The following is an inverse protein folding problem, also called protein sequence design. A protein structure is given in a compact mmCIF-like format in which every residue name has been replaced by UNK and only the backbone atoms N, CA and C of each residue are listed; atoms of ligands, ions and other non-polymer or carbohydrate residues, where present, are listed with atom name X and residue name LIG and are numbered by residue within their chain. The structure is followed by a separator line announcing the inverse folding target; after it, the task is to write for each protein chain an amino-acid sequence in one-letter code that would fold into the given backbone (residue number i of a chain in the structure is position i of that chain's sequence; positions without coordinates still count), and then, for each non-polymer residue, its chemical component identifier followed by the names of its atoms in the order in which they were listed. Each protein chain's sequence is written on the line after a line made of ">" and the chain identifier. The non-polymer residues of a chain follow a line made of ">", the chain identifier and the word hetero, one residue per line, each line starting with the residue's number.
data_IF_636680222495
#
_entry.id   IF_636680222495
#
_cell.length_a   1.000
_cell.length_b   1.000
_cell.length_c   1.000
_cell.angle_alpha   90.00
_cell.angle_beta   90.00
_cell.angle_gamma   90.00
#
_symmetry.space_group_name_H-M   'P 1'
#
loop_
_entity.id
_entity.type
_entity.pdbx_description
1 polymer ?
#
# COMPACT_ATOMS: atom_id res chain seq x y z
N UNK A 1 -32.91 22.54 -2.76
CA UNK A 1 -33.87 21.26 -2.92
C UNK A 1 -33.27 20.88 -4.33
N UNK A 2 -31.97 20.14 -4.83
CA UNK A 2 -31.99 19.45 -5.46
C UNK A 2 -30.60 18.59 -5.55
N UNK A 3 -30.30 17.58 -4.53
CA UNK A 3 -29.12 17.10 -4.23
C UNK A 3 -29.48 15.41 -4.58
N UNK A 4 -30.99 15.12 -4.86
CA UNK A 4 -30.29 13.53 -5.46
C UNK A 4 -30.60 13.00 -6.64
N UNK A 5 -29.54 12.48 -7.19
CA UNK A 5 -29.83 11.84 -8.71
C UNK A 5 -31.38 11.27 -8.66
N UNK A 6 -32.07 10.84 -9.38
CA UNK A 6 -33.49 10.60 -10.40
C UNK A 6 -33.25 9.64 -9.76
N UNK A 7 -33.87 8.51 -9.28
CA UNK A 7 -34.01 6.89 -9.16
C UNK A 7 -33.78 6.47 -10.53
N UNK A 8 -32.90 5.73 -11.01
CA UNK A 8 -33.13 5.18 -12.02
C UNK A 8 -31.88 5.68 -13.51
N UNK A 9 -31.00 6.87 -12.70
CA UNK A 9 -29.77 7.53 -13.56
C UNK A 9 -28.83 6.14 -13.01
N UNK A 10 -28.19 5.79 -14.01
CA UNK A 10 -27.03 4.60 -14.21
C UNK A 10 -26.10 4.97 -13.42
N UNK A 11 -25.21 4.77 -12.96
CA UNK A 11 -24.00 4.79 -11.90
C UNK A 11 -22.83 4.40 -13.36
N UNK A 12 -22.59 5.90 -13.38
CA UNK A 12 -21.06 6.02 -14.40
C UNK A 12 -19.87 6.21 -13.35
N UNK A 13 -18.78 5.47 -14.38
CA UNK A 13 -17.75 5.58 -13.23
C UNK A 13 -17.52 7.40 -13.93
N UNK A 14 -17.09 8.06 -12.87
CA UNK A 14 -16.23 9.51 -13.10
C UNK A 14 -14.95 9.44 -14.36
N UNK A 15 -15.52 10.39 -15.33
CA UNK A 15 -14.05 9.69 -16.54
C UNK A 15 -12.72 11.20 -16.26
N UNK A 16 -13.12 11.82 -15.19
CA UNK A 16 -11.76 12.38 -14.72
C UNK A 16 -10.57 11.98 -14.28
N UNK A 17 -9.43 12.89 -15.01
CA UNK A 17 -8.24 12.09 -14.39
C UNK A 17 -8.11 11.38 -13.06
N UNK A 18 -8.53 12.71 -11.86
CA UNK A 18 -8.24 12.03 -10.52
C UNK A 18 -8.93 10.28 -10.57
N UNK A 19 -9.70 10.13 -11.11
CA UNK A 19 -10.59 9.01 -10.94
C UNK A 19 -9.54 7.73 -11.51
N UNK A 20 -9.33 8.21 -12.84
CA UNK A 20 -8.17 6.94 -13.71
C UNK A 20 -7.33 7.06 -12.79
N UNK A 21 -6.51 8.11 -11.93
CA UNK A 21 -5.42 8.07 -11.11
C UNK A 21 -5.67 6.88 -9.95
N UNK A 22 -7.05 7.03 -9.33
CA UNK A 22 -7.38 6.25 -8.05
C UNK A 22 -7.52 4.55 -8.60
N UNK A 23 -8.23 4.65 -9.65
CA UNK A 23 -8.31 2.97 -10.36
C UNK A 23 -6.98 2.09 -10.33
N UNK A 24 -5.81 3.60 -11.00
CA UNK A 24 -4.73 2.69 -10.84
C UNK A 24 -3.92 2.48 -9.95
N UNK A 25 -4.32 3.21 -8.85
CA UNK A 25 -3.61 3.25 -7.49
C UNK A 25 -4.11 1.39 -6.79
N UNK A 26 -5.22 1.66 -6.88
CA UNK A 26 -6.29 0.56 -6.09
C UNK A 26 -5.85 -0.56 -7.04
N UNK A 27 -5.20 -1.02 -8.60
CA UNK A 27 -5.09 -1.74 -9.06
C UNK A 27 -3.68 -2.61 -8.74
N UNK A 28 -2.46 -1.63 -8.59
CA UNK A 28 -1.56 -1.56 -8.07
C UNK A 28 -1.46 -2.14 -6.53
N UNK A 29 -2.17 -1.75 -5.86
CA UNK A 29 -2.17 -2.30 -4.57
C UNK A 29 -2.82 -3.39 -4.38
N UNK A 30 -4.30 -3.88 -5.37
CA UNK A 30 -4.77 -5.46 -5.47
C UNK A 30 -3.53 -6.17 -5.52
N UNK A 31 -2.59 -6.12 -6.49
CA UNK A 31 -1.37 -6.81 -7.01
C UNK A 31 -0.66 -6.90 -5.99
N UNK A 32 -0.22 -5.88 -5.03
CA UNK A 32 0.67 -5.98 -3.98
C UNK A 32 -0.04 -6.61 -3.12
N UNK A 33 -1.29 -6.74 -2.87
CA UNK A 33 -1.89 -7.63 -1.60
C UNK A 33 -1.81 -8.77 -2.24
N UNK A 34 -1.89 -8.93 -3.50
CA UNK A 34 -1.75 -10.75 -3.65
C UNK A 34 -0.53 -11.19 -3.82
N UNK A 35 0.38 -10.58 -4.08
CA UNK A 35 2.36 -10.83 -4.25
C UNK A 35 2.45 -10.81 -2.62
N UNK A 36 1.43 -10.24 -1.45
CA UNK A 36 1.70 -9.87 -0.17
C UNK A 36 1.12 -11.28 0.41
N UNK A 37 -0.22 -11.40 0.13
CA UNK A 37 -0.84 -12.66 0.38
C UNK A 37 -0.30 -14.09 0.14
N UNK A 38 0.36 -14.27 -0.64
CA UNK A 38 0.86 -15.16 -1.50
C UNK A 38 2.56 -15.54 -0.53
N UNK A 39 3.13 -14.33 0.07
CA UNK A 39 4.15 -14.73 0.98
C UNK A 39 4.01 -14.93 2.36
N UNK A 40 2.19 -13.89 2.51
CA UNK A 40 1.93 -13.76 3.97
C UNK A 40 0.94 -14.44 4.87
N UNK A 41 0.18 -15.33 3.67
CA UNK A 41 -0.84 -16.59 4.15
C UNK A 41 0.70 -17.60 4.23
N UNK A 42 1.07 -17.37 5.71
CA UNK A 42 0.70 -18.18 7.07
C UNK A 42 0.77 -19.77 6.62
N UNK A 43 2.05 -20.51 7.02
CA UNK A 43 2.44 -21.90 6.77
C UNK A 43 1.30 -22.21 7.90
N UNK A 44 -0.19 -22.10 7.29
CA UNK A 44 -0.97 -23.13 8.17
C UNK A 44 -1.36 -24.52 7.87
N UNK A 45 -0.85 -24.60 6.68
CA UNK A 45 -1.08 -26.13 6.02
C UNK A 45 0.25 -26.48 5.59
N UNK A 46 0.88 -25.79 4.93
CA UNK A 46 2.24 -26.26 4.20
C UNK A 46 3.60 -25.81 4.05
N UNK A 47 3.95 -25.69 5.47
CA UNK A 47 5.05 -26.62 5.61
C UNK A 47 6.71 -26.29 5.15
N UNK A 48 6.88 -24.76 4.61
CA UNK A 48 7.93 -23.92 4.74
C UNK A 48 8.57 -23.55 5.66
N UNK A 49 9.15 -23.83 6.91
CA UNK A 49 10.05 -22.87 7.63
C UNK A 49 11.09 -22.63 7.37
N UNK A 50 10.92 -21.47 7.50
CA UNK A 50 12.24 -20.33 7.20
C UNK A 50 13.71 -19.96 7.95
N UNK A 51 14.40 -20.95 7.99
CA UNK A 51 15.12 -21.00 9.16
C UNK A 51 16.56 -19.35 8.48
N UNK A 52 16.95 -19.04 9.11
CA UNK A 52 18.19 -17.85 9.49
C UNK A 52 19.29 -18.27 10.10
N UNK A 53 20.57 -18.16 9.72
CA UNK A 53 21.55 -18.83 10.68
C UNK A 53 21.99 -17.23 11.33
N UNK A 54 21.95 -16.77 12.97
CA UNK A 54 22.18 -16.11 13.45
C UNK A 54 23.39 -16.14 14.52
N UNK A 55 24.04 -15.12 15.03
CA UNK A 55 25.24 -15.30 16.17
C UNK A 55 24.83 -14.71 17.14
N UNK A 56 24.19 -15.22 17.87
CA UNK A 56 24.37 -14.81 19.81
C UNK A 56 25.62 -15.19 20.88
N UNK A 57 25.43 -14.06 21.76
CA UNK A 57 26.62 -13.57 22.39
C UNK A 57 25.92 -14.10 23.52
N UNK A 58 26.20 -15.09 24.26
CA UNK A 58 26.10 -16.01 25.68
C UNK A 58 27.44 -16.01 26.56
N UNK A 59 27.43 -15.17 27.85
CA UNK A 59 28.60 -15.88 28.51
C UNK A 59 29.57 -15.28 27.89
N UNK A 60 29.99 -14.23 27.10
CA UNK A 60 31.52 -13.60 26.47
C UNK A 60 31.43 -14.75 25.63
N UNK A 61 31.23 -15.45 25.07
CA UNK A 61 31.24 -16.54 23.79
C UNK A 61 30.19 -16.25 22.46
N UNK A 62 30.60 -16.40 21.69
CA UNK A 62 30.11 -16.22 20.44
C UNK A 62 29.32 -17.48 19.72
N UNK A 63 27.96 -17.77 19.96
CA UNK A 63 27.42 -19.47 19.66
C UNK A 63 26.25 -19.05 18.48
N UNK A 64 26.61 -19.78 17.19
CA UNK A 64 25.66 -19.64 15.85
C UNK A 64 24.47 -20.43 16.44
N UNK A 65 23.36 -20.31 15.87
CA UNK A 65 22.49 -20.86 16.04
C UNK A 65 21.45 -20.67 14.65
N UNK A 66 20.58 -21.51 14.07
CA UNK A 66 19.99 -21.91 13.55
C UNK A 66 18.67 -21.29 13.99
N UNK A 67 17.69 -20.44 13.76
CA UNK A 67 16.41 -19.58 14.41
C UNK A 67 15.43 -20.05 13.22
N UNK A 68 14.38 -20.61 13.25
CA UNK A 68 13.20 -19.94 12.82
C UNK A 68 12.44 -18.52 12.59
N UNK A 69 12.21 -17.82 11.44
CA UNK A 69 12.31 -16.59 11.43
C UNK A 69 10.71 -15.99 11.92
N UNK A 70 10.28 -16.91 12.18
CA UNK A 70 8.74 -16.32 12.58
C UNK A 70 9.33 -15.97 14.32
N UNK A 71 9.52 -17.36 15.02
CA UNK A 71 9.84 -17.73 16.37
C UNK A 71 11.19 -16.43 16.69
N UNK A 72 11.82 -15.95 15.68
CA UNK A 72 12.96 -14.90 15.43
C UNK A 72 12.31 -13.33 16.22
N UNK A 73 11.40 -13.37 14.75
CA UNK A 73 10.57 -12.18 14.70
C UNK A 73 9.92 -12.14 16.08
N UNK A 74 9.19 -12.84 16.86
CA UNK A 74 8.30 -13.49 18.00
C UNK A 74 9.00 -12.67 18.85
N UNK A 75 10.21 -12.99 19.35
CA UNK A 75 11.51 -12.94 20.13
C UNK A 75 11.98 -11.68 20.14
N UNK A 76 12.16 -11.17 19.15
CA UNK A 76 12.61 -9.70 19.03
C UNK A 76 11.75 -8.50 19.39
N UNK A 77 10.38 -8.80 19.08
CA UNK A 77 9.17 -8.21 19.28
C UNK A 77 8.84 -7.39 17.77
N UNK A 78 9.26 -7.96 16.69
CA UNK A 78 8.59 -7.51 15.38
C UNK A 78 7.78 -7.87 15.22
N UNK A 79 6.69 -6.96 14.19
CA UNK A 79 5.49 -7.36 13.59
C UNK A 79 5.52 -8.29 12.89
N UNK A 80 4.81 -8.87 12.28
CA UNK A 80 4.65 -10.07 11.76
C UNK A 80 4.32 -9.83 10.11
N UNK A 81 4.01 -8.90 9.89
CA UNK A 81 3.80 -8.09 8.73
C UNK A 81 4.99 -7.20 8.30
N UNK A 82 5.67 -7.07 7.11
CA UNK A 82 6.83 -6.65 6.48
C UNK A 82 7.07 -5.21 6.63
N UNK A 83 7.99 -4.55 7.24
CA UNK A 83 8.29 -3.27 7.66
C UNK A 83 8.49 -2.31 6.96
N UNK A 84 8.66 -2.83 5.47
CA UNK A 84 9.26 -2.03 4.11
C UNK A 84 7.85 -2.82 3.52
N UNK A 85 7.21 -1.96 3.22
CA UNK A 85 6.17 -1.74 2.00
C UNK A 85 6.97 -2.48 1.35
N UNK A 86 6.03 -3.12 -0.57
CA UNK A 86 6.80 -3.18 -1.35
C UNK A 86 7.15 -1.72 -2.46
N UNK A 87 8.27 -1.60 -3.15
CA UNK A 87 8.18 -0.50 -3.62
C UNK A 87 6.80 -0.40 -4.92
N UNK A 88 6.79 1.23 -4.58
CA UNK A 88 5.11 1.78 -5.69
C UNK A 88 5.88 2.40 -6.63
N UNK A 89 5.85 1.95 -8.00
CA UNK A 89 6.64 2.66 -8.90
C UNK A 89 5.90 4.17 -9.53
N UNK A 90 6.52 5.01 -9.76
CA UNK A 90 6.02 6.67 -9.64
C UNK A 90 4.78 6.46 -10.79
N UNK A 91 3.54 6.82 -10.58
CA UNK A 91 2.88 6.93 -11.64
C UNK A 91 3.81 8.02 -12.73
N UNK A 92 2.83 7.44 -14.16
CA UNK A 92 3.11 8.68 -15.24
C UNK A 92 2.62 10.26 -14.84
N UNK A 93 2.96 10.76 -14.33
CA UNK A 93 2.99 12.21 -14.34
C UNK A 93 1.60 12.82 -15.04
N UNK A 94 0.37 12.79 -15.01
CA UNK A 94 -0.73 13.27 -15.68
C UNK A 94 -0.86 14.57 -15.64
N UNK A 95 -0.54 15.12 -16.61
CA UNK A 95 0.15 16.99 -16.34
C UNK A 95 -1.45 17.57 -15.57
N UNK A 96 -1.51 18.04 -14.70
CA UNK A 96 -2.82 18.46 -14.20
C UNK A 96 -3.35 19.29 -15.51
N UNK A 97 -4.38 19.28 -15.94
CA UNK A 97 -5.31 20.38 -16.66
C UNK A 97 -4.78 21.57 -16.32
N UNK A 98 -4.61 22.10 -17.30
CA UNK A 98 -4.38 23.75 -17.71
C UNK A 98 -5.02 24.44 -16.58
N UNK A 99 -3.86 25.09 -16.18
CA UNK A 99 -4.27 26.17 -14.79
C UNK A 99 -5.25 27.23 -14.99
N UNK A 100 -6.26 26.89 -14.32
CA UNK A 100 -7.67 27.28 -14.53
C UNK A 100 -7.66 28.53 -13.39
N UNK A 101 -7.64 30.20 -14.40
CA UNK A 101 -7.53 31.50 -14.24
C UNK A 101 -8.64 31.10 -13.02
N UNK A 102 -8.24 31.64 -11.51
CA UNK A 102 -9.31 31.81 -10.25
C UNK A 102 -10.13 33.33 -10.52
N UNK A 103 -11.05 33.02 -11.43
CA UNK A 103 -12.04 34.24 -11.46
C UNK A 103 -12.74 34.65 -10.45
N UNK A 104 -13.03 33.56 -9.96
CA UNK A 104 -13.64 34.35 -8.31
C UNK A 104 -13.22 35.22 -6.96
N UNK A 105 -11.39 35.02 -7.63
CA UNK A 105 -10.80 36.01 -6.58
C UNK A 105 -10.71 37.25 -7.59
N UNK A 106 -10.55 37.36 -8.67
CA UNK A 106 -10.79 38.35 -9.53
C UNK A 106 -11.69 39.59 -9.51
N UNK A 107 -13.33 38.73 -9.33
CA UNK A 107 -14.41 39.60 -8.55
C UNK A 107 -14.25 40.54 -7.57
N UNK A 108 -13.66 39.80 -6.58
CA UNK A 108 -13.66 40.47 -4.95
C UNK A 108 -12.91 41.66 -4.61
N UNK A 109 -12.01 41.83 -6.29
CA UNK A 109 -10.89 43.21 -6.53
C UNK A 109 -11.85 44.38 -6.62
N UNK A 110 -13.00 44.39 -7.41
CA UNK A 110 -13.52 45.37 -8.45
C UNK A 110 -14.63 45.70 -7.84
N UNK A 111 -14.96 45.91 -6.42
CA UNK A 111 -16.25 46.12 -6.26
C UNK A 111 -15.60 47.38 -4.80
#
# INVERSE_FOLDING_TARGET
>A
SHARQPEGTALEPPSSSAFAQLQCIDALQAEITATQDSQWVGPSESGQRQFVHVTCRLNGGTIPLDLDVLELRRAVGLPLYDLFPPFRPNLDSTTPADNVADEDHAMSMAN
#
